data_IF_305620519240
#
_entry.id   IF_305620519240
#
_cell.length_a   1.000
_cell.length_b   1.000
_cell.length_c   1.000
_cell.angle_alpha   90.00
_cell.angle_beta   90.00
_cell.angle_gamma   90.00
#
_symmetry.space_group_name_H-M   'P 1'
#
loop_
_entity.id
_entity.type
_entity.pdbx_description
1 polymer ?
#
# COMPACT_ATOMS: atom_id res chain seq x y z
N UNK A 1 -6.96 -9.90 17.03
CA UNK A 1 -6.07 -10.42 16.49
C UNK A 1 -4.77 -11.24 16.93
N UNK A 2 -4.75 -12.38 16.34
CA UNK A 2 -3.64 -13.07 16.56
C UNK A 2 -2.66 -13.53 15.94
N UNK A 3 -1.36 -13.27 16.67
CA UNK A 3 0.23 -12.97 16.86
C UNK A 3 0.26 -13.98 15.64
N UNK A 4 0.95 -14.04 14.70
CA UNK A 4 1.09 -14.89 12.91
C UNK A 4 2.84 -14.74 13.63
N UNK A 5 3.20 -15.95 13.29
CA UNK A 5 4.67 -15.72 13.05
C UNK A 5 4.96 -15.67 11.81
N UNK A 6 4.42 -15.90 10.44
CA UNK A 6 4.68 -15.39 8.82
C UNK A 6 3.08 -15.37 8.44
N UNK A 7 3.13 -14.86 7.45
CA UNK A 7 2.25 -13.56 6.72
C UNK A 7 1.54 -14.67 5.63
N UNK A 8 2.19 -15.98 5.87
CA UNK A 8 1.48 -17.34 4.78
C UNK A 8 -0.27 -17.67 5.16
N UNK A 9 -0.52 -17.26 6.65
CA UNK A 9 -2.15 -18.08 7.02
C UNK A 9 -2.88 -16.37 7.02
N UNK A 10 -2.21 -15.72 7.30
CA UNK A 10 -3.00 -13.64 7.26
C UNK A 10 -4.42 -13.89 6.26
N UNK A 11 -4.16 -14.33 4.82
CA UNK A 11 -5.42 -14.13 4.05
C UNK A 11 -6.52 -15.26 4.95
N UNK A 12 -5.87 -16.92 5.18
CA UNK A 12 -6.95 -17.51 5.02
C UNK A 12 -7.54 -17.54 6.67
N UNK A 13 -6.57 -17.16 7.83
CA UNK A 13 -7.42 -16.99 8.99
C UNK A 13 -8.54 -15.85 8.57
N UNK A 14 -8.54 -14.52 7.66
CA UNK A 14 -9.25 -13.61 7.69
C UNK A 14 -10.67 -14.04 6.45
N UNK A 15 -10.35 -14.58 5.88
CA UNK A 15 -11.70 -15.44 5.66
C UNK A 15 -12.59 -16.54 6.32
N UNK A 16 -11.83 -16.98 6.98
CA UNK A 16 -12.44 -18.11 8.15
C UNK A 16 -13.32 -17.17 9.26
N UNK A 17 -13.14 -15.93 9.01
CA UNK A 17 -13.60 -14.59 9.95
C UNK A 17 -14.60 -13.57 9.16
N UNK A 18 -14.35 -13.67 8.06
CA UNK A 18 -14.82 -12.24 7.50
C UNK A 18 -15.84 -12.82 5.98
N UNK A 19 -15.43 -14.55 5.89
CA UNK A 19 -16.30 -14.97 4.70
C UNK A 19 -16.67 -14.46 3.27
N UNK A 20 -17.75 -13.98 2.56
CA UNK A 20 -18.09 -13.43 1.72
C UNK A 20 -17.98 -12.02 2.18
N UNK A 21 -17.98 -10.87 3.04
CA UNK A 21 -17.42 -9.74 3.17
C UNK A 21 -16.26 -9.70 2.43
N UNK A 22 -16.35 -8.06 1.46
CA UNK A 22 -15.29 -8.17 0.43
C UNK A 22 -14.12 -7.51 1.20
N UNK A 23 -13.10 -8.16 -0.11
CA UNK A 23 -12.03 -7.79 0.58
C UNK A 23 -11.00 -7.18 0.01
N UNK A 24 -11.40 -7.24 -1.29
CA UNK A 24 -10.54 -6.33 -2.22
C UNK A 24 -11.30 -5.61 -2.75
N UNK A 25 -11.40 -4.67 -3.96
CA UNK A 25 -12.49 -3.92 -4.73
C UNK A 25 -11.62 -3.30 -5.91
N UNK A 26 -11.73 -3.63 -7.26
CA UNK A 26 -11.08 -2.86 -8.52
C UNK A 26 -12.18 -2.30 -9.73
N UNK A 27 -11.78 -1.20 -9.95
CA UNK A 27 -12.47 -0.46 -11.14
C UNK A 27 -12.47 -2.01 -12.47
N UNK A 28 -13.50 -2.47 -13.19
CA UNK A 28 -13.73 -3.05 -14.19
C UNK A 28 -13.68 -2.27 -15.08
N UNK A 29 -13.08 -1.44 -16.31
CA UNK A 29 -13.12 -0.43 -17.19
C UNK A 29 -14.20 -0.92 -18.63
N UNK A 30 -14.16 -2.21 -18.84
CA UNK A 30 -15.24 -2.49 -19.75
C UNK A 30 -16.42 -2.29 -19.37
N UNK A 31 -16.86 -2.62 -18.45
CA UNK A 31 -18.21 -2.71 -17.52
C UNK A 31 -18.54 -1.38 -16.09
N UNK A 32 -17.54 -0.09 -16.49
CA UNK A 32 -17.18 1.36 -15.87
C UNK A 32 -17.82 0.55 -14.58
N UNK A 33 -17.42 -0.27 -13.83
CA UNK A 33 -17.83 -0.74 -12.60
C UNK A 33 -16.94 -1.31 -11.36
N UNK A 34 -16.94 -0.82 -10.35
CA UNK A 34 -16.15 -1.60 -9.33
C UNK A 34 -16.47 -3.20 -8.77
N UNK A 35 -15.62 -3.68 -8.96
CA UNK A 35 -15.85 -5.30 -9.06
C UNK A 35 -15.43 -5.92 -7.11
N UNK A 36 -15.96 -6.44 -6.64
CA UNK A 36 -15.64 -6.97 -5.47
C UNK A 36 -15.78 -8.07 -5.61
N UNK A 37 -14.40 -8.57 -4.94
CA UNK A 37 -13.82 -9.94 -4.26
C UNK A 37 -13.83 -10.33 -2.91
N UNK A 38 -14.68 -11.32 -2.42
CA UNK A 38 -14.84 -11.79 -0.86
C UNK A 38 -13.43 -12.21 -0.47
N UNK A 39 -13.34 -12.26 0.61
CA UNK A 39 -12.20 -13.03 1.53
C UNK A 39 -12.37 -13.96 1.00
N UNK A 40 -13.52 -14.99 0.64
CA UNK A 40 -13.46 -16.10 0.77
C UNK A 40 -12.83 -16.71 -1.00
N UNK A 41 -13.17 -15.51 -1.51
CA UNK A 41 -12.22 -15.57 -2.84
C UNK A 41 -10.90 -15.22 -3.13
N UNK A 42 -10.54 -14.78 -2.40
CA UNK A 42 -9.54 -13.62 -2.18
C UNK A 42 -8.47 -15.69 -1.55
N UNK A 43 -8.83 -16.06 -0.22
CA UNK A 43 -8.15 -17.03 -0.35
C UNK A 43 -8.00 -18.18 -0.88
N UNK A 44 -9.18 -18.39 -1.94
CA UNK A 44 -8.98 -19.26 -2.94
C UNK A 44 -7.90 -18.87 -4.07
N UNK A 45 -8.17 -17.45 -4.37
CA UNK A 45 -6.77 -17.59 -5.63
C UNK A 45 -5.41 -17.47 -4.76
N UNK A 46 -5.57 -17.14 -3.53
CA UNK A 46 -4.23 -16.99 -2.91
C UNK A 46 -3.60 -18.53 -2.42
N UNK A 47 -4.69 -19.41 -2.62
CA UNK A 47 -4.11 -21.21 -2.49
C UNK A 47 -3.98 -21.66 -3.74
N UNK A 48 -4.75 -21.38 -4.75
CA UNK A 48 -4.07 -21.71 -6.32
C UNK A 48 -3.10 -20.72 -6.77
N UNK A 49 -2.60 -19.85 -6.40
CA UNK A 49 -1.43 -19.22 -6.70
C UNK A 49 -0.21 -19.99 -6.22
N UNK A 50 -0.56 -20.42 -4.83
CA UNK A 50 0.54 -21.22 -4.03
C UNK A 50 0.70 -22.33 -4.62
N UNK A 51 -0.03 -23.07 -5.28
CA UNK A 51 -0.53 -24.31 -5.69
C UNK A 51 0.27 -24.60 -7.16
N UNK A 52 -0.11 -23.34 -7.67
CA UNK A 52 0.37 -23.00 -9.43
C UNK A 52 2.01 -22.93 -9.15
N UNK A 53 2.75 -22.08 -8.04
CA UNK A 53 4.02 -21.75 -8.03
C UNK A 53 4.72 -23.49 -7.71
N UNK A 54 3.85 -24.23 -6.46
CA UNK A 54 4.49 -25.65 -6.56
C UNK A 54 5.02 -26.82 -7.99
N UNK A 55 4.06 -26.23 -8.64
CA UNK A 55 3.51 -26.51 -9.93
C UNK A 55 4.54 -26.46 -11.14
N UNK A 56 5.39 -25.12 -11.24
CA UNK A 56 7.22 -24.38 -11.73
C UNK A 56 7.64 -25.35 -11.37
N UNK A 57 7.45 -25.33 -10.05
CA UNK A 57 9.19 -26.27 -9.54
C UNK A 57 9.78 -25.13 -7.82
N UNK A 58 8.43 -23.91 -8.07
CA UNK A 58 9.15 -22.79 -7.34
C UNK A 58 9.38 -23.62 -5.92
N UNK A 59 10.72 -23.46 -5.10
CA UNK A 59 11.20 -23.80 -4.11
C UNK A 59 11.02 -23.16 -2.44
N UNK A 60 11.41 -23.29 -1.56
CA UNK A 60 11.12 -23.00 -0.84
C UNK A 60 12.24 -21.85 -0.43
N UNK A 61 12.03 -20.29 -0.07
CA UNK A 61 12.70 -18.89 -0.13
C UNK A 61 13.41 -18.77 -1.70
N UNK A 62 12.84 -19.69 -2.81
CA UNK A 62 13.18 -19.40 -4.28
C UNK A 62 12.20 -17.83 -4.94
N UNK A 63 12.83 -16.93 -5.14
CA UNK A 63 12.13 -15.38 -5.81
C UNK A 63 11.74 -15.72 -6.74
N UNK A 64 10.74 -15.06 -6.48
CA UNK A 64 9.11 -14.63 -7.45
C UNK A 64 9.40 -13.11 -7.74
N UNK A 65 9.43 -12.57 -8.98
CA UNK A 65 9.08 -11.36 -9.23
C UNK A 65 7.66 -10.80 -9.39
N UNK A 66 7.20 -9.68 -9.17
CA UNK A 66 5.84 -9.16 -10.00
C UNK A 66 6.31 -7.67 -10.43
N UNK A 67 5.72 -7.71 -11.91
CA UNK A 67 6.15 -6.15 -12.77
C UNK A 67 4.69 -6.02 -13.15
N UNK A 68 4.04 -4.93 -12.49
CA UNK A 68 2.84 -4.74 -12.43
C UNK A 68 2.85 -3.41 -11.68
N UNK A 69 1.28 -2.86 -12.81
CA UNK A 69 0.57 -1.25 -11.58
C UNK A 69 -0.10 -2.37 -10.24
N UNK A 70 -0.97 -1.54 -9.61
CA UNK A 70 -0.87 -2.26 -8.70
C UNK A 70 -2.54 -3.14 -9.14
N UNK A 71 -2.93 -4.39 -8.70
CA UNK A 71 -3.76 -5.49 -9.22
C UNK A 71 -3.90 -6.18 -8.20
N UNK A 72 -5.36 -6.57 -8.17
CA UNK A 72 -5.52 -7.93 -7.26
C UNK A 72 -4.72 -9.15 -7.53
N UNK A 73 -4.58 -9.10 -8.94
CA UNK A 73 -3.48 -10.45 -9.16
C UNK A 73 -2.56 -10.22 -8.24
N UNK A 74 -1.44 -8.91 -8.04
CA UNK A 74 -0.42 -8.62 -7.51
C UNK A 74 -0.59 -9.95 -6.12
N UNK A 75 -1.64 -9.56 -5.69
CA UNK A 75 -1.64 -9.65 -3.74
C UNK A 75 -2.23 -11.11 -3.69
N UNK A 76 -2.70 -11.86 -5.13
CA UNK A 76 -2.63 -13.19 -4.99
C UNK A 76 -1.33 -14.00 -5.28
N UNK A 77 -0.61 -13.51 -5.77
CA UNK A 77 0.52 -14.03 -6.17
C UNK A 77 1.50 -13.39 -4.76
N UNK A 78 1.23 -12.00 -4.43
CA UNK A 78 2.03 -12.29 -3.26
C UNK A 78 2.22 -13.04 -1.78
N UNK A 79 0.71 -13.71 -1.74
CA UNK A 79 -0.01 -14.21 -0.20
C UNK A 79 0.51 -15.59 -0.63
N UNK A 80 0.48 -15.74 -2.02
CA UNK A 80 0.75 -17.16 -3.10
C UNK A 80 1.95 -17.87 -2.22
N UNK A 81 3.00 -16.94 -3.22
CA UNK A 81 4.35 -16.99 -2.37
C UNK A 81 4.81 -16.94 -1.18
N UNK A 82 3.69 -16.37 -0.24
CA UNK A 82 4.11 -16.24 1.52
C UNK A 82 3.92 -18.15 1.87
N UNK A 83 2.59 -18.40 1.35
CA UNK A 83 1.96 -19.55 1.58
C UNK A 83 2.91 -21.07 0.76
N UNK A 84 3.72 -20.13 -0.02
CA UNK A 84 4.67 -21.36 -0.74
C UNK A 84 6.58 -21.36 -0.01
N UNK A 85 6.37 -20.14 1.21
CA UNK A 85 7.64 -19.94 1.70
C UNK A 85 8.80 -19.38 0.40
N UNK A 86 8.15 -18.81 -0.62
CA UNK A 86 9.06 -18.46 -1.92
C UNK A 86 8.62 -16.59 -1.22
N UNK A 87 10.23 -16.08 -2.04
CA UNK A 87 10.02 -14.52 -1.84
C UNK A 87 9.74 -13.71 -2.73
N UNK A 88 9.30 -12.69 -2.52
CA UNK A 88 8.36 -11.89 -3.54
C UNK A 88 9.10 -10.45 -3.77
N UNK A 89 9.59 -10.48 -5.15
CA UNK A 89 10.76 -8.91 -5.34
C UNK A 89 9.53 -8.36 -6.04
N UNK A 90 9.15 -7.10 -6.15
CA UNK A 90 8.12 -6.52 -6.59
C UNK A 90 8.77 -4.87 -7.47
N UNK A 91 8.44 -4.90 -8.65
CA UNK A 91 9.11 -3.93 -9.11
C UNK A 91 8.50 -3.20 -9.56
N UNK A 92 9.11 -1.68 -9.56
CA UNK A 92 7.82 -0.19 -9.64
C UNK A 92 7.58 -0.60 -11.47
N UNK A 93 6.58 -0.49 -11.80
CA UNK A 93 5.75 -0.72 -13.04
C UNK A 93 6.08 0.25 -14.25
N UNK A 94 7.52 1.11 -13.88
CA UNK A 94 8.25 2.06 -14.69
C UNK A 94 9.60 1.34 -14.48
N UNK A 95 9.87 0.12 -14.25
CA UNK A 95 11.20 0.14 -14.48
C UNK A 95 11.62 -0.24 -15.42
N UNK A 96 13.31 0.05 -15.71
CA UNK A 96 13.43 0.11 -17.03
C UNK A 96 13.99 -1.29 -17.77
N UNK A 97 14.32 -1.72 -19.17
CA UNK A 97 14.94 -3.25 -19.65
C UNK A 97 16.03 -3.40 -18.88
N UNK A 98 16.99 -2.65 -18.70
CA UNK A 98 18.12 -2.90 -17.98
C UNK A 98 18.44 -3.09 -16.49
N UNK A 99 17.67 -2.56 -15.72
CA UNK A 99 17.09 -2.46 -14.61
C UNK A 99 16.44 -3.90 -13.95
N UNK A 100 15.66 -4.19 -15.11
CA UNK A 100 14.80 -5.33 -15.05
C UNK A 100 15.68 -6.30 -15.20
N UNK A 101 16.75 -6.67 -16.04
CA UNK A 101 17.49 -7.56 -16.55
C UNK A 101 18.68 -7.65 -15.30
N UNK A 102 18.83 -6.66 -14.67
CA UNK A 102 20.17 -6.38 -13.56
C UNK A 102 19.18 -7.37 -11.96
N UNK A 103 17.96 -6.79 -11.89
CA UNK A 103 17.16 -7.06 -10.50
C UNK A 103 16.96 -8.58 -11.03
N UNK A 104 16.76 -9.12 -11.99
CA UNK A 104 16.33 -10.75 -12.37
C UNK A 104 17.52 -11.27 -12.02
N UNK A 105 18.81 -11.16 -12.64
CA UNK A 105 20.23 -11.86 -12.19
C UNK A 105 20.77 -11.55 -10.42
N UNK A 106 20.78 -10.51 -10.36
CA UNK A 106 20.89 -10.24 -8.80
C UNK A 106 20.01 -11.03 -7.65
N UNK A 107 18.97 -10.91 -7.88
CA UNK A 107 18.21 -11.99 -7.16
C UNK A 107 17.34 -12.91 -7.78
N UNK A 108 18.21 -13.80 -8.25
CA UNK A 108 17.79 -15.05 -9.11
C UNK A 108 16.58 -15.28 -9.18
N UNK A 109 15.82 -14.45 -10.11
CA UNK A 109 14.15 -14.66 -10.17
C UNK A 109 13.61 -15.57 -11.51
N UNK A 110 13.09 -16.77 -10.76
CA UNK A 110 12.91 -17.96 -11.66
C UNK A 110 11.41 -17.59 -12.60
N UNK A 111 10.90 -16.76 -11.78
CA UNK A 111 9.53 -16.48 -12.55
C UNK A 111 9.04 -15.19 -12.53
N UNK A 112 8.48 -14.40 -13.13
CA UNK A 112 8.26 -12.92 -13.04
C UNK A 112 6.82 -12.91 -14.24
N UNK A 113 5.80 -12.12 -12.94
CA UNK A 113 4.60 -11.85 -13.26
C UNK A 113 4.34 -10.23 -13.81
N UNK A 114 3.97 -10.05 -15.22
CA UNK A 114 3.84 -9.26 -15.76
C UNK A 114 2.38 -8.43 -15.69
N UNK A 115 1.79 -7.60 -15.77
CA UNK A 115 0.98 -6.34 -15.32
C UNK A 115 0.05 -6.30 -17.05
N UNK A 116 0.66 -5.47 -18.08
CA UNK A 116 0.06 -4.77 -19.34
C UNK A 116 1.37 -5.56 -20.02
N UNK A 117 1.21 -5.09 -21.21
CA UNK A 117 1.50 -4.56 -22.44
C UNK A 117 3.46 -4.31 -22.21
N UNK A 118 3.06 -2.92 -21.62
CA UNK A 118 4.51 -2.42 -21.41
C UNK A 118 5.39 -3.02 -20.53
N UNK A 119 5.45 -3.77 -19.39
CA UNK A 119 5.98 -4.88 -18.76
C UNK A 119 6.40 -6.20 -19.35
N UNK A 120 5.29 -6.85 -19.87
CA UNK A 120 5.72 -7.54 -20.76
C UNK A 120 6.58 -7.39 -21.93
N UNK A 121 7.09 -6.26 -22.39
CA UNK A 121 7.44 -6.10 -23.89
C UNK A 121 8.78 -5.67 -23.05
N UNK A 122 8.91 -4.65 -22.22
CA UNK A 122 10.02 -4.62 -21.23
C UNK A 122 11.04 -5.89 -21.17
N UNK A 123 10.48 -6.77 -20.30
CA UNK A 123 10.62 -8.15 -19.63
C UNK A 123 11.23 -8.99 -21.29
N UNK A 124 10.20 -9.03 -22.30
CA UNK A 124 10.16 -9.96 -23.02
C UNK A 124 12.06 -9.32 -23.97
N UNK A 125 12.21 -7.98 -24.03
CA UNK A 125 13.36 -7.14 -24.39
C UNK A 125 14.79 -7.62 -23.98
N UNK A 126 14.89 -7.96 -22.66
CA UNK A 126 15.84 -8.67 -21.77
C UNK A 126 15.96 -10.19 -21.21
N UNK A 127 15.18 -10.84 -21.88
CA UNK A 127 14.84 -11.95 -21.73
C UNK A 127 16.08 -13.22 -21.78
N UNK A 128 16.54 -12.80 -22.75
CA UNK A 128 18.00 -13.66 -23.39
C UNK A 128 19.23 -13.57 -22.34
N UNK A 129 19.13 -12.09 -21.83
CA UNK A 129 20.29 -11.52 -20.85
C UNK A 129 19.41 -12.01 -19.30
N UNK A 130 18.51 -12.82 -18.84
CA UNK A 130 17.73 -13.15 -17.55
C UNK A 130 18.31 -14.57 -17.59
N UNK A 131 19.48 -15.14 -17.03
CA UNK A 131 19.41 -16.52 -16.42
C UNK A 131 18.96 -17.52 -16.10
N UNK A 132 18.37 -16.39 -15.18
CA UNK A 132 17.10 -17.55 -14.04
C UNK A 132 16.06 -17.44 -14.27
N UNK A 133 15.43 -16.52 -15.24
CA UNK A 133 14.40 -16.39 -15.73
C UNK A 133 13.16 -17.67 -16.30
N UNK A 134 12.52 -18.42 -16.37
CA UNK A 134 12.26 -19.91 -16.69
C UNK A 134 10.98 -19.38 -17.15
N UNK A 135 9.94 -18.86 -16.48
CA UNK A 135 8.81 -18.43 -16.98
C UNK A 135 8.06 -16.84 -16.78
N UNK A 136 7.47 -16.57 -17.70
CA UNK A 136 6.67 -14.81 -17.50
C UNK A 136 5.35 -15.38 -17.55
N UNK A 137 5.15 -14.98 -16.45
CA UNK A 137 2.86 -15.15 -16.21
C UNK A 137 2.53 -13.57 -16.35
N UNK A 138 1.69 -14.08 -17.28
CA UNK A 138 0.62 -12.36 -18.02
C UNK A 138 -0.79 -11.94 -17.12
N UNK A 139 -0.93 -11.00 -16.70
CA UNK A 139 -2.11 -10.55 -15.87
C UNK A 139 -2.93 -10.32 -16.45
N UNK A 140 -2.88 -9.13 -17.60
CA UNK A 140 -4.05 -8.60 -18.59
C UNK A 140 -4.08 -9.94 -19.93
N UNK A 141 -5.24 -10.12 -20.04
CA UNK A 141 -5.44 -10.89 -20.96
C UNK A 141 -5.09 -10.53 -22.55
N UNK A 142 -5.91 -9.27 -22.41
CA UNK A 142 -5.46 -8.36 -23.78
C UNK A 142 -4.03 -7.72 -24.06
N UNK A 143 -2.93 -8.70 -23.40
CA UNK A 143 -1.16 -8.72 -24.14
C UNK A 143 -1.16 -9.45 -24.68
N UNK A 144 -0.30 -8.75 -26.04
CA UNK A 144 0.06 -9.62 -27.31
C UNK A 144 1.33 -10.19 -26.91
N UNK A 145 1.41 -11.48 -27.06
CA UNK A 145 2.66 -11.94 -26.85
C UNK A 145 3.63 -11.94 -28.39
N UNK A 146 4.48 -11.92 -28.08
CA UNK A 146 5.88 -11.86 -29.13
C UNK A 146 5.87 -13.11 -30.01
N UNK A 147 5.77 -13.31 -31.45
CA UNK A 147 5.63 -14.26 -32.08
C UNK A 147 6.53 -15.94 -31.52
N UNK A 148 7.21 -15.78 -31.00
CA UNK A 148 8.72 -16.62 -30.82
C UNK A 148 8.40 -16.92 -29.36
N UNK A 149 7.52 -16.42 -28.09
CA UNK A 149 7.22 -16.52 -27.09
C UNK A 149 7.04 -17.93 -26.78
N UNK A 150 7.41 -18.99 -25.87
CA UNK A 150 6.87 -20.31 -25.71
C UNK A 150 7.12 -20.31 -24.42
N UNK A 151 7.73 -19.51 -23.53
CA UNK A 151 7.88 -19.40 -22.32
C UNK A 151 6.76 -18.78 -20.90
N UNK A 152 5.90 -17.79 -21.89
CA UNK A 152 4.87 -16.86 -21.22
C UNK A 152 3.74 -17.73 -21.09
N UNK A 153 3.09 -17.60 -20.27
CA UNK A 153 1.30 -17.66 -20.19
C UNK A 153 -0.02 -16.52 -19.53
N UNK A 154 -0.91 -16.86 -19.48
CA UNK A 154 -1.48 -16.41 -18.80
C UNK A 154 -1.56 -16.27 -17.58
N UNK A 155 -2.36 -15.42 -16.38
CA UNK A 155 -2.49 -15.83 -14.88
C UNK A 155 -3.58 -16.50 -15.57
N UNK A 156 -4.39 -17.00 -16.11
CA UNK A 156 -5.55 -18.49 -16.03
C UNK A 156 -4.84 -19.48 -15.84
N UNK A 157 -3.67 -19.53 -17.30
CA UNK A 157 -3.03 -20.92 -17.53
C UNK A 157 -2.45 -21.16 -15.90
N UNK A 158 -1.87 -20.25 -16.02
CA UNK A 158 -0.99 -20.05 -14.75
C UNK A 158 -1.61 -20.82 -13.19
N UNK A 159 -2.64 -20.08 -12.86
CA UNK A 159 -3.94 -20.69 -12.32
C UNK A 159 -4.29 -22.40 -12.26
N UNK A 160 -4.55 -22.83 -13.43
CA UNK A 160 -4.86 -24.08 -14.04
C UNK A 160 -3.39 -25.10 -13.41
N UNK A 161 -2.41 -24.86 -13.13
CA UNK A 161 -0.89 -25.84 -13.02
C UNK A 161 -1.29 -26.13 -11.68
N UNK A 162 -2.10 -25.70 -10.80
CA UNK A 162 -2.30 -26.37 -9.01
C UNK A 162 -3.28 -26.67 -9.11
N UNK A 163 -4.48 -26.94 -10.17
CA UNK A 163 -5.80 -27.58 -9.76
C UNK A 163 -5.98 -29.07 -9.66
N UNK A 164 -6.64 -29.53 -9.69
CA UNK A 164 -6.73 -30.70 -9.42
C UNK A 164 -5.62 -31.79 -9.10
N UNK A 165 -4.17 -31.31 -8.47
CA UNK A 165 -3.28 -32.13 -8.25
C UNK A 165 -3.31 -32.05 -6.19
N UNK A 166 -3.78 -33.20 -5.35
CA UNK A 166 -3.58 -33.09 -4.39
C UNK A 166 -2.39 -32.78 -3.31
N UNK A 167 -1.14 -33.49 -4.55
CA UNK A 167 0.00 -33.41 -3.77
C UNK A 167 0.34 -32.03 -4.06
N UNK A 168 0.17 -31.19 -5.18
CA UNK A 168 0.42 -29.48 -4.44
C UNK A 168 -0.08 -28.95 -3.37
N UNK A 169 -1.25 -29.25 -3.23
CA UNK A 169 -2.27 -28.96 -2.12
C UNK A 169 -1.27 -29.24 -0.31
N UNK A 170 -0.98 -30.75 -0.67
CA UNK A 170 -0.19 -31.37 0.81
C UNK A 170 0.98 -30.85 0.57
N UNK A 171 1.70 -30.37 -0.46
CA UNK A 171 3.33 -29.13 -0.48
C UNK A 171 3.10 -28.12 0.18
N UNK A 172 2.05 -27.80 -0.17
CA UNK A 172 1.93 -25.96 0.12
C UNK A 172 1.31 -26.18 1.54
N UNK A 173 0.45 -27.19 2.12
CA UNK A 173 -0.07 -27.04 3.36
C UNK A 173 1.23 -27.56 4.30
N UNK A 174 2.40 -28.30 3.95
CA UNK A 174 3.53 -28.58 4.74
C UNK A 174 4.17 -27.37 4.62
N UNK A 175 4.74 -26.90 3.74
CA UNK A 175 5.59 -25.12 3.86
C UNK A 175 5.14 -24.45 4.62
N UNK A 176 3.36 -24.43 4.89
CA UNK A 176 2.75 -23.26 5.92
C UNK A 176 2.96 -23.85 7.06
N UNK A 177 3.22 -24.85 7.16
CA UNK A 177 3.28 -25.52 8.99
C UNK A 177 4.38 -25.59 9.28
N UNK A 178 5.43 -25.43 8.22
CA UNK A 178 7.04 -25.45 8.52
C UNK A 178 7.46 -23.66 8.41
N UNK A 179 6.29 -22.93 8.22
CA UNK A 179 7.11 -21.61 8.08
C UNK A 179 7.60 -20.72 9.09
N UNK A 180 8.42 -19.95 9.03
CA UNK A 180 9.41 -19.40 10.35
C UNK A 180 9.52 -17.82 10.02
N UNK A 181 9.14 -17.26 10.97
CA UNK A 181 9.45 -15.64 10.77
C UNK A 181 10.68 -15.01 10.52
N UNK A 182 11.49 -15.91 10.98
CA UNK A 182 13.17 -15.74 9.91
C UNK A 182 13.11 -16.41 8.07
N UNK A 183 12.30 -16.43 7.59
CA UNK A 183 11.78 -16.62 6.18
C UNK A 183 11.69 -15.16 5.76
N UNK A 184 12.24 -14.90 4.51
CA UNK A 184 12.53 -13.57 3.82
C UNK A 184 11.13 -13.40 2.86
N UNK A 185 10.49 -12.59 3.38
CA UNK A 185 9.00 -12.03 2.84
C UNK A 185 9.18 -11.51 1.27
N UNK A 186 9.92 -10.61 1.32
CA UNK A 186 10.09 -9.79 0.48
C UNK A 186 11.84 -9.39 -0.20
N UNK A 187 12.25 -8.74 -0.94
CA UNK A 187 12.88 -8.07 -1.51
C UNK A 187 12.70 -7.05 -2.23
N UNK A 188 13.10 -6.02 -1.59
CA UNK A 188 12.89 -4.57 -2.36
C UNK A 188 13.97 -3.53 -2.72
N UNK A 189 13.94 -3.65 -4.06
CA UNK A 189 15.06 -2.47 -4.79
C UNK A 189 14.66 -0.97 -4.32
N UNK A 190 15.72 -0.68 -3.75
CA UNK A 190 16.26 0.98 -3.62
C UNK A 190 16.69 1.12 -4.42
N UNK A 191 16.74 2.88 -4.68
CA UNK A 191 17.63 3.47 -5.67
C UNK A 191 18.88 3.75 -5.21
N UNK A 192 20.58 3.45 -4.47
CA UNK A 192 21.41 3.21 -3.78
C UNK A 192 21.92 4.84 -4.00
N UNK A 193 22.56 5.16 -2.61
CA UNK A 193 23.32 6.37 -3.45
C UNK A 193 24.54 6.27 -4.20
N UNK A 194 25.10 5.40 -4.97
CA UNK A 194 25.90 4.57 -5.61
C UNK A 194 26.06 4.47 -6.56
N UNK A 195 24.79 4.18 -7.26
CA UNK A 195 24.25 4.43 -8.77
C UNK A 195 23.29 2.96 -8.95
N UNK A 196 23.69 2.22 -8.26
CA UNK A 196 23.25 0.48 -8.85
C UNK A 196 22.12 0.18 -7.22
N UNK A 197 20.72 -0.45 -8.43
CA UNK A 197 19.82 -0.29 -7.00
C UNK A 197 20.86 -1.77 -6.07
N UNK A 198 19.66 -1.29 -4.84
CA UNK A 198 20.03 -2.54 -3.29
C UNK A 198 18.85 -3.35 -3.20
N UNK A 199 18.83 -4.28 -3.04
CA UNK A 199 18.03 -5.35 -2.65
C UNK A 199 18.08 -5.09 -1.06
N UNK A 200 17.19 -4.66 -0.79
CA UNK A 200 16.85 -4.61 0.94
C UNK A 200 15.63 -5.88 1.34
N UNK A 201 16.64 -7.18 1.93
CA UNK A 201 15.61 -7.98 2.43
C UNK A 201 14.63 -7.45 3.88
N UNK A 202 13.97 -8.14 3.71
CA UNK A 202 12.29 -8.21 4.89
C UNK A 202 12.15 -9.41 5.38
N UNK A 203 12.20 -9.57 6.48
CA UNK A 203 11.57 -11.02 7.16
C UNK A 203 10.51 -10.96 6.97
N UNK A 204 9.50 -12.18 7.50
CA UNK A 204 8.08 -12.17 8.13
C UNK A 204 7.55 -11.67 8.96
N UNK A 205 9.10 -11.73 10.35
CA UNK A 205 8.97 -11.57 11.83
C UNK A 205 9.24 -9.66 11.45
N UNK A 206 9.90 -9.35 10.78
CA UNK A 206 9.57 -7.71 10.84
C UNK A 206 8.15 -6.86 10.65
N UNK A 207 7.45 -7.68 9.45
CA UNK A 207 6.21 -6.96 8.82
C UNK A 207 5.01 -7.60 10.45
N UNK A 208 5.49 -9.23 10.89
CA UNK A 208 4.69 -8.49 11.88
C UNK A 208 4.85 -7.79 13.00
N UNK A 209 6.04 -7.64 13.55
CA UNK A 209 6.49 -6.80 14.72
C UNK A 209 5.67 -5.49 14.33
N UNK A 210 5.61 -5.08 12.93
CA UNK A 210 5.30 -3.65 12.41
C UNK A 210 3.70 -3.96 12.25
N UNK A 211 2.87 -4.75 11.87
CA UNK A 211 1.71 -4.74 11.99
C UNK A 211 1.19 -5.14 13.60
N UNK A 212 1.67 -5.32 14.53
CA UNK A 212 1.17 -5.50 16.15
C UNK A 212 1.56 -4.52 16.37
N UNK A 213 2.58 -3.34 16.09
CA UNK A 213 2.72 -2.35 16.67
C UNK A 213 1.69 -1.15 16.02
N UNK A 214 1.39 -1.38 15.06
CA UNK A 214 0.63 -0.19 14.64
C UNK A 214 -0.92 -0.72 14.42
N UNK A 215 -1.31 -2.03 14.89
CA UNK A 215 -2.83 -2.24 15.63
C UNK A 215 -3.21 -1.67 16.72
N UNK A 216 -1.82 -1.66 17.69
CA UNK A 216 -2.03 -0.77 18.76
C UNK A 216 -2.69 0.33 19.37
N UNK A 217 -2.01 1.17 18.32
CA UNK A 217 -2.57 2.70 17.79
C UNK A 217 -3.30 3.04 16.91
N UNK A 218 -3.61 2.53 15.77
CA UNK A 218 -4.24 2.90 14.72
C UNK A 218 -5.42 2.07 14.65
N UNK A 219 -6.68 2.52 14.65
CA UNK A 219 -7.70 1.88 15.31
C UNK A 219 -8.46 1.80 13.73
N UNK A 220 -8.25 0.67 12.67
CA UNK A 220 -8.69 0.55 11.50
C UNK A 220 -9.20 -1.26 11.99
N UNK A 221 -10.71 -0.86 11.26
CA UNK A 221 -11.90 -1.97 11.84
C UNK A 221 -12.41 -2.80 10.46
N UNK A 222 -12.99 -3.76 10.22
CA UNK A 222 -13.38 -4.28 9.19
C UNK A 222 -14.47 -3.70 8.44
N UNK A 223 -14.93 -2.37 8.75
CA UNK A 223 -15.57 -1.51 8.36
C UNK A 223 -15.08 -0.54 7.22
N UNK A 224 -13.64 -0.31 7.85
CA UNK A 224 -13.13 0.66 6.87
C UNK A 224 -12.76 0.27 5.37
N UNK A 225 -12.63 1.11 4.41
CA UNK A 225 -12.67 0.98 3.14
C UNK A 225 -11.03 1.85 2.89
N UNK A 226 -9.96 0.92 2.42
CA UNK A 226 -8.81 1.80 2.16
C UNK A 226 -8.57 1.87 0.60
N UNK A 227 -8.21 3.07 -0.02
CA UNK A 227 -7.74 3.32 -1.31
C UNK A 227 -6.37 3.16 -1.76
N UNK A 228 -5.97 2.32 -2.44
CA UNK A 228 -4.48 1.77 -2.16
C UNK A 228 -4.02 2.34 -3.87
N UNK A 229 -3.37 3.28 -3.78
CA UNK A 229 -2.78 3.98 -5.28
C UNK A 229 -1.24 4.39 -5.29
N UNK A 230 -0.82 4.40 -4.71
CA UNK A 230 0.59 4.01 -4.20
C UNK A 230 1.00 3.11 -4.56
N UNK A 231 2.65 2.82 -5.37
CA UNK A 231 2.86 1.38 -5.98
C UNK A 231 2.98 0.55 -4.70
N UNK A 232 2.12 -0.67 -4.98
CA UNK A 232 2.60 -2.26 -3.76
C UNK A 232 4.07 -2.42 -3.82
N UNK A 233 4.72 -2.08 -4.88
CA UNK A 233 6.37 -2.39 -4.78
C UNK A 233 6.91 -1.50 -4.03
N UNK A 234 6.56 -0.34 -3.45
CA UNK A 234 6.88 0.61 -2.53
C UNK A 234 6.75 0.37 -1.10
N UNK A 235 7.82 -0.34 0.00
CA UNK A 235 7.27 -0.55 1.42
C UNK A 235 6.04 0.04 1.88
N UNK A 236 6.13 1.25 1.79
CA UNK A 236 4.96 2.28 2.42
C UNK A 236 3.60 1.82 2.20
N UNK A 237 3.49 1.07 0.65
CA UNK A 237 2.22 0.81 0.21
C UNK A 237 1.95 -0.62 0.55
N UNK A 238 2.65 -1.29 0.38
CA UNK A 238 2.87 -2.27 0.83
C UNK A 238 2.63 -3.17 2.07
N UNK A 239 3.59 -2.29 3.25
CA UNK A 239 3.08 -2.57 4.47
C UNK A 239 1.93 -2.36 5.19
N UNK A 240 0.84 -0.85 4.09
CA UNK A 240 -0.36 -0.50 5.01
C UNK A 240 -1.21 -1.27 4.22
N UNK A 241 -0.93 -1.73 3.02
CA UNK A 241 -2.09 -2.65 2.86
C UNK A 241 -2.30 -4.01 3.19
N UNK A 242 -1.13 -4.79 4.27
CA UNK A 242 -1.14 -5.93 4.75
C UNK A 242 -1.39 -5.18 6.33
N UNK A 243 -0.99 -4.30 6.52
CA UNK A 243 -1.92 -4.02 7.99
C UNK A 243 -3.82 -4.00 7.95
N UNK A 244 -3.80 -3.24 6.42
CA UNK A 244 -5.07 -2.95 6.77
C UNK A 244 -5.65 -4.33 6.53
N UNK A 245 -5.50 -5.21 5.48
CA UNK A 245 -5.76 -6.54 5.60
C UNK A 245 -5.83 -7.07 6.64
N UNK A 246 -5.04 -7.53 7.81
CA UNK A 246 -4.69 -7.73 9.03
C UNK A 246 -5.67 -7.21 9.95
N UNK A 247 -6.49 -6.29 9.90
CA UNK A 247 -7.50 -5.25 10.41
C UNK A 247 -8.91 -5.77 9.79
N UNK A 248 -8.99 -6.20 8.81
CA UNK A 248 -10.25 -7.19 8.00
C UNK A 248 -10.68 -5.77 7.45
N UNK A 249 -9.87 -4.65 6.67
CA UNK A 249 -10.53 -3.85 5.99
C UNK A 249 -10.33 -4.05 4.58
N UNK A 250 -11.11 -3.41 3.84
CA UNK A 250 -11.50 -3.46 2.19
C UNK A 250 -10.45 -2.85 1.50
N UNK A 251 -9.28 -3.41 1.07
CA UNK A 251 -8.62 -2.32 -0.55
C UNK A 251 -9.69 -2.28 -1.40
N UNK A 252 -9.72 -0.95 -1.56
CA UNK A 252 -10.06 -0.65 -2.96
C UNK A 252 -8.96 -0.03 -3.80
N UNK A 253 -8.64 -1.10 -4.90
CA UNK A 253 -6.84 -1.10 -5.60
C UNK A 253 -7.26 -0.06 -6.90
N UNK A 254 -6.53 1.39 -7.00
CA UNK A 254 -6.63 2.10 -8.21
C UNK A 254 -5.87 1.30 -9.24
N UNK A 255 -6.57 1.18 -10.33
CA UNK A 255 -5.51 0.28 -10.95
C UNK A 255 -5.06 1.04 -11.99
N UNK A 256 -5.42 2.37 -12.51
CA UNK A 256 -4.90 3.31 -13.34
C UNK A 256 -4.08 5.09 -12.45
N UNK A 257 -2.95 5.06 -12.65
CA UNK A 257 -2.57 5.81 -11.26
C UNK A 257 -3.18 7.47 -11.60
N UNK A 258 -3.65 7.77 -12.97
CA UNK A 258 -4.36 9.33 -13.20
C UNK A 258 -5.63 9.06 -12.77
N UNK A 259 -6.19 8.19 -12.35
CA UNK A 259 -7.78 7.95 -12.30
C UNK A 259 -7.94 8.19 -10.68
N UNK A 260 -7.27 7.99 -10.02
CA UNK A 260 -7.36 8.59 -8.27
C UNK A 260 -8.10 9.55 -7.88
N UNK A 261 -8.47 10.70 -8.56
CA UNK A 261 -9.54 11.34 -8.09
C UNK A 261 -10.94 10.70 -8.32
N UNK A 262 -10.68 10.49 -9.21
CA UNK A 262 -12.76 9.74 -9.71
C UNK A 262 -12.62 8.40 -9.14
N UNK A 263 -11.39 7.56 -8.09
CA UNK A 263 -11.75 6.38 -7.63
C UNK A 263 -12.18 6.73 -6.59
N UNK A 264 -11.54 8.02 -6.04
CA UNK A 264 -11.66 8.48 -4.54
C UNK A 264 -13.25 8.47 -4.17
N UNK A 265 -13.56 9.69 -5.39
CA UNK A 265 -15.14 10.00 -5.61
C UNK A 265 -16.21 8.82 -5.60
N UNK A 266 -16.02 7.93 -6.34
CA UNK A 266 -16.70 6.77 -6.43
C UNK A 266 -16.62 5.54 -5.32
N UNK A 267 -15.42 5.26 -4.98
CA UNK A 267 -15.36 4.21 -3.15
C UNK A 267 -15.99 5.28 -1.98
N UNK A 268 -15.60 6.54 -1.74
CA UNK A 268 -15.71 7.19 -0.91
C UNK A 268 -14.83 6.23 0.27
N UNK A 269 -13.30 5.97 -0.04
CA UNK A 269 -12.33 5.94 1.38
C UNK A 269 -12.53 6.61 2.27
N UNK A 270 -11.98 5.39 3.33
CA UNK A 270 -11.99 5.94 5.26
C UNK A 270 -10.34 6.23 5.29
N UNK A 271 -10.09 5.17 4.87
CA UNK A 271 -8.48 5.42 5.11
C UNK A 271 -7.64 5.84 3.76
N UNK A 272 -6.70 6.35 3.64
CA UNK A 272 -5.78 6.22 2.73
C UNK A 272 -4.13 6.79 2.57
N UNK A 273 -3.19 6.16 2.69
CA UNK A 273 -1.98 6.19 2.36
C UNK A 273 -1.43 7.47 1.41
N UNK A 274 -0.85 8.14 2.16
CA UNK A 274 -0.56 9.42 1.03
C UNK A 274 1.17 9.91 0.78
N UNK A 275 1.70 10.37 -0.14
CA UNK A 275 2.80 11.22 0.27
C UNK A 275 2.59 12.60 -0.31
N UNK A 276 3.75 13.65 0.53
CA UNK A 276 3.24 15.02 0.50
C UNK A 276 2.87 15.50 -0.68
N UNK A 277 3.16 14.91 -2.15
CA UNK A 277 2.89 15.41 -3.07
C UNK A 277 1.44 15.64 -3.47
N UNK A 278 0.77 14.52 -2.85
CA UNK A 278 -0.70 14.55 -3.04
C UNK A 278 -1.59 15.47 -2.49
N UNK A 279 -0.87 15.87 -1.23
CA UNK A 279 -2.04 17.22 -0.67
C UNK A 279 -1.40 18.72 -1.34
N UNK A 280 0.04 18.75 -1.40
CA UNK A 280 0.24 19.69 -2.06
C UNK A 280 -0.32 20.00 -3.55
N UNK A 281 -1.01 18.88 -4.14
CA UNK A 281 -1.95 19.46 -5.53
C UNK A 281 -3.27 19.32 -4.90
N UNK A 282 -3.78 19.04 -3.90
CA UNK A 282 -5.11 19.31 -2.88
C UNK A 282 -5.15 20.86 -2.43
N UNK A 283 -3.85 21.34 -2.19
CA UNK A 283 -3.93 22.19 -1.51
C UNK A 283 -3.84 23.43 -2.76
N UNK A 284 -3.03 23.44 -3.61
CA UNK A 284 -3.14 23.81 -5.10
C UNK A 284 -4.84 23.76 -5.77
N UNK A 285 -5.08 23.21 -5.71
CA UNK A 285 -6.61 22.82 -6.28
C UNK A 285 -7.73 23.80 -5.63
N UNK A 286 -7.31 23.57 -4.07
CA UNK A 286 -8.04 24.86 -3.20
C UNK A 286 -7.99 26.46 -3.68
N UNK A 287 -6.50 26.76 -3.56
CA UNK A 287 -6.12 27.99 -3.70
C UNK A 287 -7.00 28.85 -5.38
N UNK A 288 -6.33 27.77 -6.57
CA UNK A 288 -7.01 28.31 -7.56
C UNK A 288 -8.91 28.30 -7.85
N UNK A 289 -9.20 27.42 -6.86
CA UNK A 289 -10.77 27.52 -6.66
C UNK A 289 -11.08 28.96 -5.67
N UNK A 290 -10.34 29.07 -4.72
CA UNK A 290 -10.51 30.46 -4.13
C UNK A 290 -10.27 31.60 -5.24
N UNK A 291 -9.06 31.69 -5.82
CA UNK A 291 -9.08 33.06 -6.84
C UNK A 291 -10.01 32.75 -8.17
N UNK A 292 -10.16 31.69 -8.92
CA UNK A 292 -11.65 31.93 -9.19
C UNK A 292 -12.80 32.58 -8.93
N UNK A 293 -13.20 32.23 -7.28
CA UNK A 293 -14.12 32.20 -6.72
C UNK A 293 -14.71 33.79 -6.50
N UNK A 294 -15.71 34.24 -6.22
CA UNK A 294 -16.33 35.60 -5.77
C UNK A 294 -15.35 35.74 -4.33
N UNK A 295 -15.23 37.07 -4.46
CA UNK A 295 -15.01 38.20 -3.25
C UNK A 295 -15.10 37.46 -1.93
N UNK A 296 -16.78 37.33 -1.84
CA UNK A 296 -17.29 36.50 -0.87
C UNK A 296 -16.94 35.19 -0.53
N UNK A 297 -16.46 34.40 -1.51
CA UNK A 297 -16.60 32.85 -1.33
C UNK A 297 -15.16 32.68 -0.56
N UNK A 298 -14.09 33.48 -1.62
CA UNK A 298 -13.16 33.64 -0.89
C UNK A 298 -12.28 34.05 0.53
N UNK A 299 -13.15 35.01 0.78
CA UNK A 299 -13.02 35.00 2.34
C UNK A 299 -13.80 34.27 3.46
N UNK A 300 -14.71 33.54 3.20
CA UNK A 300 -15.18 32.35 3.75
C UNK A 300 -14.89 31.34 3.98
N UNK A 301 -14.37 31.04 2.67
CA UNK A 301 -13.07 29.39 2.69
C UNK A 301 -11.81 30.08 3.64
N UNK A 302 -11.35 31.34 3.37
CA UNK A 302 -10.17 32.10 4.60
C UNK A 302 -10.23 31.73 5.32
N UNK A 303 -11.62 32.08 5.91
CA UNK A 303 -11.99 32.12 7.50
C UNK A 303 -11.98 30.76 8.24
N UNK A 304 -12.85 30.25 7.29
CA UNK A 304 -13.13 28.92 7.55
C UNK A 304 -11.83 28.09 8.00
N UNK A 305 -10.91 28.09 7.14
CA UNK A 305 -9.63 27.35 6.44
C UNK A 305 -8.58 28.56 8.54
N UNK A 306 -8.74 30.08 8.68
CA UNK A 306 -8.22 29.91 10.16
C UNK A 306 -8.77 29.34 11.20
N UNK A 307 -9.91 29.38 11.01
CA UNK A 307 -10.71 29.25 12.77
C UNK A 307 -10.28 27.42 12.58
N UNK A 308 -10.15 26.40 11.15
CA UNK A 308 -9.98 25.04 11.68
C UNK A 308 -8.42 25.04 11.90
N UNK A 309 -7.47 26.04 11.51
CA UNK A 309 -6.12 25.87 12.09
C UNK A 309 -6.10 27.12 13.28
N UNK A 310 -6.75 27.64 13.99
CA UNK A 310 -6.74 27.93 15.32
C UNK A 310 -7.21 26.56 15.89
N UNK A 311 -8.71 25.91 15.87
CA UNK A 311 -9.41 24.71 16.43
C UNK A 311 -7.82 23.54 16.51
N UNK A 312 -7.16 23.28 15.64
CA UNK A 312 -6.54 22.38 16.05
C UNK A 312 -5.05 22.73 16.28
N UNK A 313 -4.38 23.90 15.65
CA UNK A 313 -2.81 24.03 15.97
C UNK A 313 -3.09 24.61 18.17
N UNK A 314 -4.32 24.88 18.31
CA UNK A 314 -4.14 25.90 19.96
C UNK A 314 -4.60 24.70 20.82
N UNK A 315 -5.39 23.76 20.22
CA UNK A 315 -6.66 22.93 21.27
C UNK A 315 -6.04 21.40 20.89
N UNK A 316 -6.83 21.12 19.41
CA UNK A 316 -7.08 19.90 19.30
C UNK A 316 -5.48 18.96 19.36
N UNK A 317 -4.36 19.62 18.51
CA UNK A 317 -2.77 18.72 18.66
C UNK A 317 -2.53 18.96 19.99
N UNK A 318 -2.95 19.47 20.46
CA UNK A 318 -2.52 19.60 22.63
C UNK A 318 -3.57 18.58 23.06
N UNK A 319 -4.17 18.36 22.99
CA UNK A 319 -5.44 17.58 23.58
C UNK A 319 -6.52 18.19 24.13
N UNK A 320 -6.59 19.67 23.89
CA UNK A 320 -6.93 20.43 25.25
C UNK A 320 -8.34 20.72 24.34
N UNK A 321 -9.44 21.09 25.09
CA UNK A 321 -10.74 21.82 24.63
C UNK A 321 -10.42 23.22 24.54
N UNK A 322 -11.48 23.22 23.09
CA UNK A 322 -11.52 24.95 22.54
C UNK A 322 -12.16 25.63 23.46
N UNK A 323 -12.52 27.02 23.61
CA UNK A 323 -13.63 28.04 24.17
C UNK A 323 -15.27 27.57 23.23
N UNK A 324 -16.04 27.38 23.72
CA UNK A 324 -17.51 26.85 23.57
C UNK A 324 -17.78 28.11 21.85
N UNK A 325 -17.37 29.06 21.83
CA UNK A 325 -17.49 30.10 20.60
C UNK A 325 -16.67 29.73 19.45
N UNK A 326 -15.54 29.22 19.69
CA UNK A 326 -14.56 28.68 18.30
C UNK A 326 -15.10 27.32 18.01
N UNK A 327 -15.55 26.37 19.27
CA UNK A 327 -16.02 24.90 18.69
C UNK A 327 -17.29 25.05 17.62
N UNK A 328 -18.14 26.23 18.35
CA UNK A 328 -19.60 26.39 17.36
C UNK A 328 -19.63 26.80 15.79
N UNK A 329 -18.85 28.13 16.12
CA UNK A 329 -18.11 28.68 14.87
C UNK A 329 -17.27 27.63 13.78
N UNK A 330 -16.76 26.51 14.54
CA UNK A 330 -15.84 25.48 13.67
C UNK A 330 -16.37 24.74 13.20
N UNK A 331 -18.01 24.08 14.06
CA UNK A 331 -18.83 23.05 13.62
C UNK A 331 -20.04 23.58 12.99
N UNK A 332 -19.47 24.68 12.29
CA UNK A 332 -20.66 25.81 11.52
C UNK A 332 -20.06 25.46 10.45
N UNK A 333 -18.46 25.86 10.06
CA UNK A 333 -18.15 25.46 9.08
C UNK A 333 -17.48 24.11 8.48
N UNK A 334 -17.38 22.95 9.49
CA UNK A 334 -17.39 22.01 9.40
C UNK A 334 -18.74 21.44 8.75
N UNK A 335 -19.61 21.72 8.93
CA UNK A 335 -20.80 21.21 8.65
C UNK A 335 -21.30 21.92 6.81
N UNK A 336 -20.21 22.45 6.47
CA UNK A 336 -20.91 23.55 5.36
C UNK A 336 -19.44 23.19 4.63
N UNK A 337 -18.63 24.28 4.87
CA UNK A 337 -17.60 24.71 3.58
C UNK A 337 -16.61 23.46 3.83
N UNK A 338 -16.08 23.06 4.78
CA UNK A 338 -15.00 21.88 4.90
C UNK A 338 -15.56 20.27 4.24
N UNK A 339 -17.11 20.35 4.83
CA UNK A 339 -17.52 18.90 4.30
C UNK A 339 -17.89 18.95 2.97
N UNK A 340 -18.44 20.49 2.31
CA UNK A 340 -18.23 20.71 0.51
C UNK A 340 -16.67 19.73 0.22
N UNK A 341 -15.91 20.47 0.80
CA UNK A 341 -14.47 20.48 0.31
C UNK A 341 -14.04 19.03 0.15
N UNK A 342 -14.56 18.01 1.23
CA UNK A 342 -14.09 16.66 1.43
C UNK A 342 -15.17 15.89 0.59
N UNK A 343 -15.96 16.38 0.36
CA UNK A 343 -17.65 15.75 -0.69
C UNK A 343 -16.54 15.79 -2.06
N UNK A 344 -16.37 16.96 -2.31
CA UNK A 344 -15.76 17.30 -4.25
C UNK A 344 -14.42 16.18 -4.22
N UNK A 345 -13.46 16.36 -2.83
CA UNK A 345 -12.53 14.74 -3.04
C UNK A 345 -12.91 13.35 -2.75
N UNK A 346 -13.89 13.28 -2.27
CA UNK A 346 -14.56 12.17 -1.69
C UNK A 346 -14.12 11.16 -0.89
N UNK A 347 -13.68 12.51 0.39
CA UNK A 347 -13.46 11.80 1.27
C UNK A 347 -14.46 12.47 2.41
N UNK A 348 -15.69 11.91 2.45
CA UNK A 348 -16.82 11.89 3.42
C UNK A 348 -16.73 11.51 4.85
N UNK A 349 -16.16 10.27 5.09
CA UNK A 349 -16.06 9.66 6.11
C UNK A 349 -14.86 9.42 6.70
N UNK A 350 -13.36 10.07 6.44
CA UNK A 350 -12.12 10.21 7.16
C UNK A 350 -11.95 9.51 8.33
N UNK A 351 -11.34 8.30 8.46
CA UNK A 351 -10.86 7.61 9.55
C UNK A 351 -9.64 8.22 10.18
N UNK A 352 -8.05 7.53 8.98
CA UNK A 352 -7.23 8.05 8.75
C UNK A 352 -6.27 8.10 7.69
N UNK A 353 -5.35 9.09 7.66
CA UNK A 353 -4.23 9.50 6.10
C UNK A 353 -3.02 9.46 6.75
N UNK A 354 -2.67 8.45 6.83
CA UNK A 354 -0.81 8.36 7.09
C UNK A 354 -0.30 8.93 5.87
N UNK A 355 1.31 9.81 5.86
CA UNK A 355 1.73 10.59 4.89
C UNK A 355 3.26 10.02 5.61
N UNK A 356 3.64 9.52 4.67
CA UNK A 356 5.01 9.19 4.49
C UNK A 356 6.01 9.58 3.32
N UNK A 357 7.25 9.06 2.93
CA UNK A 357 8.16 8.88 1.85
C UNK A 357 8.72 10.88 2.01
N UNK A 358 8.22 11.94 1.98
CA UNK A 358 9.06 13.02 2.16
C UNK A 358 8.74 13.87 3.12
N UNK A 359 9.24 15.12 3.38
CA UNK A 359 8.95 15.91 4.19
C UNK A 359 7.91 16.96 3.48
N UNK A 360 6.75 17.09 4.49
CA UNK A 360 5.82 17.53 4.16
C UNK A 360 5.77 18.91 4.79
N UNK A 361 5.39 20.35 3.64
CA UNK A 361 5.75 21.66 4.47
C UNK A 361 4.78 22.15 5.43
N UNK A 362 4.95 22.83 6.29
CA UNK A 362 4.21 23.41 7.83
C UNK A 362 3.03 24.08 6.89
N UNK A 363 2.73 24.34 5.84
CA UNK A 363 1.54 25.38 5.59
C UNK A 363 0.75 24.21 4.46
N UNK A 364 0.90 23.16 3.93
CA UNK A 364 0.14 21.80 3.45
C UNK A 364 -0.45 21.27 4.84
N UNK A 365 0.75 20.72 5.48
CA UNK A 365 -0.14 20.25 7.22
C UNK A 365 -0.66 20.70 7.91
N UNK A 366 -0.57 22.40 7.97
CA UNK A 366 -1.98 22.90 8.65
C UNK A 366 -3.44 22.88 7.71
N UNK A 367 -3.06 23.41 6.36
CA UNK A 367 -3.95 23.35 5.63
C UNK A 367 -5.29 22.14 6.11
N UNK A 368 -4.49 20.69 6.10
CA UNK A 368 -4.89 19.69 5.94
C UNK A 368 -5.33 19.34 7.17
N UNK A 369 -5.40 19.56 8.40
CA UNK A 369 -5.51 19.44 9.43
C UNK A 369 -6.79 20.90 9.53
N UNK A 370 -6.31 21.98 9.27
CA UNK A 370 -7.45 22.72 9.08
C UNK A 370 -8.91 22.50 8.26
N UNK A 371 -8.56 21.81 7.07
CA UNK A 371 -10.02 21.22 6.36
C UNK A 371 -10.35 19.95 7.18
N UNK A 372 -9.82 19.80 8.22
CA UNK A 372 -10.46 18.22 8.99
C UNK A 372 -10.15 17.03 8.52
N UNK A 373 -8.89 17.26 7.97
CA UNK A 373 -8.75 15.56 7.80
C UNK A 373 -7.68 15.04 8.84
N UNK A 374 -7.86 13.71 9.12
CA UNK A 374 -6.93 13.02 9.93
C UNK A 374 -5.53 12.15 9.94
N UNK A 375 -4.55 13.19 9.47
CA UNK A 375 -3.41 13.51 8.72
C UNK A 375 -2.66 12.75 10.05
N UNK A 376 -1.48 11.60 9.62
CA UNK A 376 -0.59 11.51 10.71
C UNK A 376 0.64 11.12 10.01
N UNK A 377 1.57 12.42 10.04
CA UNK A 377 2.78 12.07 9.64
C UNK A 377 4.03 10.90 10.26
N UNK A 378 4.26 10.32 8.97
CA UNK A 378 5.33 9.32 9.90
C UNK A 378 6.65 9.38 8.88
N UNK A 379 7.75 8.60 9.59
CA UNK A 379 8.94 8.52 9.33
C UNK A 379 9.41 6.96 9.14
N UNK A 380 9.84 6.45 7.75
CA UNK A 380 10.62 5.46 7.76
C UNK A 380 11.26 4.97 6.71
N UNK A 381 11.98 4.26 6.30
CA UNK A 381 12.88 3.41 5.41
C UNK A 381 12.82 2.20 5.12
N UNK A 382 12.96 1.53 3.70
CA UNK A 382 12.71 0.44 3.21
C UNK A 382 13.01 -0.46 4.26
N UNK A 383 14.57 -0.17 4.96
CA UNK A 383 15.29 -0.95 5.83
C UNK A 383 14.59 -1.09 7.03
N UNK A 384 13.98 -0.40 7.85
CA UNK A 384 12.98 -0.43 8.66
C UNK A 384 11.69 -0.83 8.78
N UNK A 385 11.15 -1.42 7.95
CA UNK A 385 9.85 -2.31 7.21
C UNK A 385 8.59 -1.12 7.67
N UNK A 386 9.12 0.06 6.45
CA UNK A 386 8.16 1.03 6.46
C UNK A 386 8.38 2.10 7.65
N UNK A 387 8.08 1.89 8.84
CA UNK A 387 7.87 2.78 9.65
C UNK A 387 8.54 3.22 10.89
N UNK A 388 9.63 3.93 11.37
CA UNK A 388 10.64 4.10 12.43
C UNK A 388 9.46 5.28 13.34
N UNK A 389 8.97 5.70 13.01
CA UNK A 389 8.10 7.08 14.07
C UNK A 389 6.51 7.61 13.05
N UNK A 390 5.74 7.57 14.16
CA UNK A 390 4.65 8.45 13.74
C UNK A 390 3.50 9.19 14.44
N UNK A 391 2.93 10.48 14.02
CA UNK A 391 2.17 10.67 14.83
C UNK A 391 1.29 10.09 15.48
N UNK A 392 1.19 9.93 17.32
CA UNK A 392 0.05 9.47 17.36
C UNK A 392 -1.42 10.07 17.47
N UNK A 393 -2.84 9.03 16.68
CA UNK A 393 -3.87 9.76 17.30
C UNK A 393 -4.27 10.51 18.40
N UNK A 394 -3.93 9.76 19.36
CA UNK A 394 -4.23 10.48 20.67
C UNK A 394 -3.62 10.77 21.84
N UNK A 395 -2.37 11.36 20.98
CA UNK A 395 -1.16 12.08 21.56
C UNK A 395 -1.34 13.36 20.91
N UNK A 396 -0.41 14.70 21.79
CA UNK A 396 -0.21 15.80 20.79
C UNK A 396 0.69 15.92 20.02
N UNK A 397 0.68 16.49 18.88
CA UNK A 397 1.23 16.89 17.65
C UNK A 397 1.57 18.16 17.34
N UNK A 398 3.06 17.91 16.98
CA UNK A 398 3.56 19.47 16.56
C UNK A 398 3.52 19.25 15.12
N UNK A 399 3.08 20.50 14.51
CA UNK A 399 3.40 21.08 13.24
C UNK A 399 5.11 20.52 12.81
N UNK A 400 5.58 19.56 11.54
CA UNK A 400 6.63 19.47 10.93
C UNK A 400 7.29 18.39 12.11
N UNK A 401 6.30 17.61 12.95
CA UNK A 401 7.08 16.48 13.73
C UNK A 401 6.65 15.24 12.49
N UNK A 402 7.70 14.19 13.12
CA UNK A 402 7.28 13.18 12.25
C UNK A 402 6.96 12.02 13.48
N UNK A 403 6.81 12.40 14.33
CA UNK A 403 6.11 11.82 15.58
C UNK A 403 6.70 11.11 16.55
N UNK A 404 6.20 9.98 17.27
CA UNK A 404 7.13 9.34 18.34
C UNK A 404 7.51 8.15 17.48
N UNK A 405 8.68 7.45 18.00
CA UNK A 405 8.83 6.01 17.87
C UNK A 405 7.68 4.51 17.71
N UNK A 406 7.73 3.96 17.10
CA UNK A 406 6.93 2.66 17.05
C UNK A 406 6.99 1.91 18.60
N UNK A 407 6.18 1.20 19.13
CA UNK A 407 5.94 0.62 20.07
C UNK A 407 7.64 -0.48 19.80
N UNK A 408 8.84 -1.10 20.51
CA UNK A 408 9.74 -1.74 20.65
C UNK A 408 10.76 -1.10 19.63
N UNK A 409 10.55 0.03 18.60
CA UNK A 409 11.54 0.49 17.96
C UNK A 409 12.37 1.55 18.93
N UNK A 410 14.06 1.53 19.11
CA UNK A 410 14.64 2.11 19.37
C UNK A 410 15.18 3.59 18.91
N UNK A 411 15.09 4.76 19.19
CA UNK A 411 15.88 5.30 18.34
C UNK A 411 16.85 6.62 18.71
N UNK A 412 17.92 6.83 18.44
CA UNK A 412 18.79 7.59 18.81
C UNK A 412 19.54 8.62 18.08
N UNK A 413 19.75 9.99 18.53
CA UNK A 413 20.29 10.96 17.23
C UNK A 413 21.66 11.09 17.94
N UNK A 414 22.56 10.79 16.80
CA UNK A 414 24.09 11.03 17.09
C UNK A 414 24.57 12.64 17.76
N UNK A 415 25.53 12.49 17.84
CA UNK A 415 25.89 13.61 18.78
C UNK A 415 26.89 15.04 17.88
N UNK A 416 27.12 14.48 16.65
CA UNK A 416 28.01 14.95 15.88
C UNK A 416 27.60 15.38 14.80
N UNK A 417 26.70 14.40 13.74
CA UNK A 417 26.20 14.87 12.75
C UNK A 417 24.43 15.05 12.44
N UNK A 418 23.90 14.36 13.80
CA UNK A 418 22.59 14.45 14.31
C UNK A 418 21.93 13.41 13.36
N UNK A 419 22.56 12.16 13.22
CA UNK A 419 22.03 11.32 12.20
C UNK A 419 21.29 10.11 13.20
N UNK A 420 20.23 10.00 12.47
CA UNK A 420 19.02 9.21 13.56
C UNK A 420 19.37 7.57 12.54
N UNK A 421 19.79 7.14 14.39
CA UNK A 421 20.00 5.54 14.40
C UNK A 421 19.09 5.16 14.86
N UNK A 422 18.48 3.68 14.22
CA UNK A 422 17.52 2.96 14.68
C UNK A 422 17.88 1.60 15.21
#
# INVERSE_FOLDING_TARGET
>A
MQILCHLSQLIEKSAEVYGEKIALSYRDYDREQWMGISWNLFARRVDQSARSLVALGIGVQDNVAVFSQNKPESLFVEFGSFRNRAVIVPFYATTAGAQVQYMVNDANIRVIFVGEQQQYDTTWSVMSLCHSLEHIVIFDPKVKRHPSDNISMSFDEFLRLGINEPRYQAEVQRRVNDAQGTDIANILYTSGTTGQSKGVILLHSQYNHALEAHTKILKITPDDVVINFLPFSHVFEGAWAKLCLSCGAQLAINLRPLDIQRSMREVQPTCMSAVPRFWEKVYQGVLEKMESGSAIQRNLIKDALKVGAEMWEKYTSKGKQAPLGLRLKYAAYDKTLLRVLRKTLGLTRPNIFPVAGATISPEVERFVHAAGFPMVAGYGLTETCATVSFDHPDKPVSLGSIGRPLPGVEVKIAGEDNEILV
#
